data_IF_303304453560
#
_entry.id   IF_303304453560
#
_cell.length_a   1.000
_cell.length_b   1.000
_cell.length_c   1.000
_cell.angle_alpha   90.00
_cell.angle_beta   90.00
_cell.angle_gamma   90.00
#
_symmetry.space_group_name_H-M   'P 1'
#
loop_
_entity.id
_entity.type
_entity.pdbx_description
1 polymer ?
#
# COMPACT_ATOMS: atom_id res chain seq x y z
N UNK A 1 -10.38 8.24 5.08
CA UNK A 1 -9.47 7.09 4.70
C UNK A 1 -8.01 7.65 5.06
N UNK A 2 -7.75 6.85 6.50
CA UNK A 2 -6.62 6.65 6.81
C UNK A 2 -5.57 6.29 6.06
N UNK A 3 -4.15 6.56 5.77
CA UNK A 3 -3.45 5.95 5.01
C UNK A 3 -2.18 6.29 5.84
N UNK A 4 -1.10 5.19 5.57
CA UNK A 4 0.25 5.26 6.65
C UNK A 4 1.00 7.02 6.26
N UNK A 5 1.19 7.09 5.20
CA UNK A 5 2.64 7.64 4.68
C UNK A 5 1.91 8.98 4.16
N UNK A 6 2.77 9.77 4.09
CA UNK A 6 1.93 11.37 3.33
C UNK A 6 0.66 12.29 4.18
N UNK A 7 0.54 13.03 3.45
CA UNK A 7 -0.22 14.22 4.01
C UNK A 7 -1.43 14.87 2.70
N UNK A 8 -2.50 14.66 2.94
CA UNK A 8 -3.74 15.97 2.23
C UNK A 8 -3.86 16.50 2.82
N UNK A 9 -3.01 17.65 4.11
CA UNK A 9 -3.93 18.66 4.29
C UNK A 9 -3.77 19.41 4.14
N UNK A 10 -2.62 20.66 4.43
CA UNK A 10 -2.70 22.41 3.44
C UNK A 10 -2.20 21.61 2.05
N UNK A 11 -0.72 20.65 1.88
CA UNK A 11 -0.13 20.41 0.61
C UNK A 11 -0.26 18.83 0.29
N UNK A 12 -0.38 18.46 -0.48
CA UNK A 12 -0.48 17.06 -1.00
C UNK A 12 0.77 16.91 -0.89
N UNK A 13 1.60 16.34 0.12
CA UNK A 13 2.79 15.68 -0.06
C UNK A 13 3.19 14.15 0.20
N UNK A 14 3.58 13.98 -1.17
CA UNK A 14 3.91 12.16 -1.12
C UNK A 14 4.85 11.81 -0.66
N UNK A 15 4.56 10.26 -0.36
CA UNK A 15 5.96 9.81 0.68
C UNK A 15 6.95 9.49 -0.03
N UNK A 16 8.01 10.24 0.68
CA UNK A 16 9.55 10.28 0.30
C UNK A 16 9.92 11.71 -0.46
N UNK A 17 8.64 12.33 -0.54
CA UNK A 17 8.82 13.95 -1.11
C UNK A 17 9.40 14.83 0.22
N UNK A 18 10.05 15.87 0.01
CA UNK A 18 10.08 17.10 0.60
C UNK A 18 9.97 18.56 0.65
N UNK A 19 8.71 18.67 -0.20
CA UNK A 19 8.42 20.10 -0.90
C UNK A 19 9.03 21.14 0.20
N UNK A 20 8.96 22.49 -0.45
CA UNK A 20 9.37 23.65 0.25
C UNK A 20 7.87 24.26 0.34
N UNK A 21 7.66 24.88 1.44
CA UNK A 21 6.92 26.71 1.06
C UNK A 21 7.48 27.43 0.07
N UNK A 22 6.50 28.24 -0.16
CA UNK A 22 6.83 29.64 -0.84
C UNK A 22 7.84 30.78 -0.18
N UNK A 23 8.39 30.24 1.28
CA UNK A 23 9.70 30.66 1.83
C UNK A 23 10.92 29.89 1.94
N UNK A 24 10.86 28.97 1.50
CA UNK A 24 12.04 27.73 1.07
C UNK A 24 12.45 26.94 2.60
N UNK A 25 11.43 26.94 3.18
CA UNK A 25 11.11 26.45 3.87
C UNK A 25 10.68 24.76 4.11
N UNK A 26 11.22 23.61 4.56
CA UNK A 26 11.00 22.44 4.33
C UNK A 26 9.92 21.93 5.18
N UNK A 27 8.74 22.00 4.28
CA UNK A 27 7.58 21.07 4.69
C UNK A 27 7.78 19.63 5.14
N UNK A 28 7.47 19.52 6.47
CA UNK A 28 7.19 18.04 7.23
C UNK A 28 6.52 17.35 6.66
N UNK A 29 6.38 16.82 5.48
CA UNK A 29 5.75 15.03 5.35
C UNK A 29 5.44 14.31 6.43
N UNK A 30 4.05 14.33 6.84
CA UNK A 30 3.73 13.16 7.67
C UNK A 30 4.81 11.86 7.39
N UNK A 31 5.61 11.87 9.13
CA UNK A 31 6.17 10.34 9.19
C UNK A 31 5.61 9.41 9.04
N UNK A 32 6.30 8.53 8.08
CA UNK A 32 5.10 7.35 7.71
C UNK A 32 4.42 6.80 9.78
N UNK A 33 3.30 6.12 9.53
CA UNK A 33 2.98 5.79 10.69
C UNK A 33 3.85 4.86 11.55
N UNK A 34 3.82 4.80 13.25
CA UNK A 34 4.10 3.88 13.42
C UNK A 34 4.77 2.41 13.38
N UNK A 35 3.05 2.40 12.57
CA UNK A 35 3.13 0.47 12.59
C UNK A 35 2.43 0.66 11.12
N UNK A 36 3.05 0.00 9.70
CA UNK A 36 2.43 0.05 8.64
C UNK A 36 1.94 -1.43 8.43
N UNK A 37 1.79 -2.06 9.48
CA UNK A 37 1.12 -3.63 8.78
C UNK A 37 0.02 -3.49 9.90
N UNK A 38 -0.62 -2.33 10.45
CA UNK A 38 -1.95 -1.82 10.56
C UNK A 38 -2.93 -1.16 9.92
N UNK A 39 -2.60 -0.73 8.37
CA UNK A 39 -3.21 0.26 7.60
C UNK A 39 -3.18 -0.84 5.86
N UNK A 40 -4.05 -0.25 5.85
CA UNK A 40 -4.23 -1.03 3.83
C UNK A 40 -3.53 -0.41 3.38
N UNK A 41 -3.68 0.91 2.91
CA UNK A 41 -3.26 2.31 2.42
C UNK A 41 -1.72 2.46 3.05
N UNK A 42 -0.92 3.02 1.70
CA UNK A 42 0.12 3.25 2.06
C UNK A 42 0.45 4.45 2.35
N UNK A 43 -0.60 5.57 1.13
CA UNK A 43 0.28 6.68 0.53
C UNK A 43 -1.65 7.40 -0.19
N UNK A 44 -2.52 6.54 -0.29
CA UNK A 44 -4.00 6.72 -0.71
C UNK A 44 -3.85 5.78 -2.34
N UNK A 45 -2.99 5.70 -2.76
CA UNK A 45 -2.70 5.01 -4.14
C UNK A 45 -2.24 3.56 -4.13
N UNK A 46 -1.30 3.16 -3.16
CA UNK A 46 -0.38 1.86 -2.73
C UNK A 46 -1.19 1.45 -1.72
N UNK A 47 -0.77 -0.17 -2.01
CA UNK A 47 -1.45 -0.67 -0.51
C UNK A 47 -0.14 -1.04 -0.02
N UNK A 48 0.00 -1.11 1.25
CA UNK A 48 0.72 -1.18 2.76
C UNK A 48 1.42 -2.91 2.06
N UNK A 49 2.92 -3.39 2.62
CA UNK A 49 3.45 -4.77 2.24
C UNK A 49 2.02 -5.50 3.05
N UNK A 50 1.54 -5.47 4.35
CA UNK A 50 0.63 -6.41 5.16
C UNK A 50 -0.17 -6.52 3.99
N UNK A 51 -0.79 -5.27 3.56
CA UNK A 51 -1.81 -5.54 2.44
C UNK A 51 -1.62 -6.46 1.03
N UNK A 52 -0.63 -6.52 0.65
CA UNK A 52 0.06 -6.64 -0.95
C UNK A 52 0.21 -8.29 -0.23
N UNK A 53 0.85 -8.59 0.86
CA UNK A 53 0.78 -10.01 1.29
C UNK A 53 -0.63 -10.77 1.33
N UNK A 54 -1.61 -10.03 1.93
CA UNK A 54 -2.81 -10.77 2.14
C UNK A 54 -3.83 -10.50 0.88
N UNK A 55 -3.36 -10.36 -0.59
CA UNK A 55 -3.94 -10.35 -1.64
C UNK A 55 -3.10 -11.01 -2.41
N UNK A 56 -1.94 -11.53 -2.02
CA UNK A 56 -0.33 -12.47 -2.93
C UNK A 56 -0.97 -13.55 -1.94
N UNK A 57 -1.10 -14.12 -0.80
CA UNK A 57 -2.01 -15.30 -0.42
C UNK A 57 -3.18 -15.74 -1.13
N UNK A 58 -4.27 -14.46 -0.76
CA UNK A 58 -5.58 -15.28 -1.51
C UNK A 58 -5.20 -15.47 -3.49
N UNK A 59 -4.66 -15.06 -4.02
CA UNK A 59 -3.59 -15.15 -5.41
C UNK A 59 -3.24 -16.90 -5.49
N UNK A 60 -2.16 -16.94 -4.28
CA UNK A 60 -1.80 -18.13 -4.30
C UNK A 60 -2.63 -19.27 -3.66
N UNK A 61 -3.15 -19.12 -2.70
CA UNK A 61 -4.23 -20.39 -2.94
C UNK A 61 -5.60 -20.59 -3.80
N UNK A 62 -5.57 -20.01 -4.16
CA UNK A 62 -6.38 -19.85 -5.93
C UNK A 62 -8.25 -19.18 -5.19
N UNK A 63 -8.25 -18.47 -4.15
CA UNK A 63 -9.41 -18.28 -3.56
C UNK A 63 -10.08 -17.08 -4.59
N UNK A 64 -8.84 -15.86 -5.53
CA UNK A 64 -9.40 -15.18 -6.71
C UNK A 64 -9.13 -15.96 -7.58
N UNK A 65 -9.45 -17.22 -7.84
CA UNK A 65 -9.26 -17.63 -9.44
C UNK A 65 -10.36 -17.65 -9.95
N UNK A 66 -10.76 -18.66 -11.11
CA UNK A 66 -11.97 -18.91 -11.51
C UNK A 66 -11.43 -20.31 -12.60
N UNK A 67 -11.88 -21.10 -12.62
CA UNK A 67 -12.30 -21.95 -10.95
C UNK A 67 -11.70 -21.92 -9.62
N UNK A 68 -11.95 -21.34 -8.36
CA UNK A 68 -11.47 -21.53 -7.40
C UNK A 68 -10.11 -22.48 -6.96
N UNK A 69 -9.40 -22.69 -7.82
CA UNK A 69 -8.09 -23.52 -7.31
C UNK A 69 -6.80 -22.85 -6.95
N UNK A 70 -5.48 -23.65 -6.29
CA UNK A 70 -4.16 -23.27 -6.08
C UNK A 70 -4.18 -23.65 -7.18
N UNK A 71 -2.81 -22.15 -7.25
CA UNK A 71 -1.86 -22.02 -8.44
C UNK A 71 -0.90 -23.37 -8.74
N UNK A 72 -0.47 -24.18 -7.62
CA UNK A 72 0.20 -25.09 -7.25
C UNK A 72 -0.90 -26.57 -7.65
N UNK A 73 -2.17 -26.40 -8.38
CA UNK A 73 -2.69 -27.48 -8.66
C UNK A 73 -3.33 -26.92 -10.40
N UNK A 74 -3.23 -25.77 -10.67
CA UNK A 74 -3.84 -25.30 -12.02
C UNK A 74 -2.92 -25.86 -13.14
N UNK A 75 -1.70 -25.96 -13.04
CA UNK A 75 -1.00 -26.28 -14.41
C UNK A 75 -1.16 -28.12 -14.21
N UNK A 76 -2.15 -28.92 -13.22
CA UNK A 76 -1.48 -30.27 -13.57
C UNK A 76 -3.13 -30.91 -14.13
N UNK A 77 -3.38 -30.38 -15.61
CA UNK A 77 -4.29 -31.10 -16.43
C UNK A 77 -2.84 -31.25 -17.40
N UNK A 78 -2.67 -32.24 -17.91
CA UNK A 78 -2.37 -32.38 -19.35
C UNK A 78 -4.30 -32.36 -20.38
#
# INVERSE_FOLDING_TARGET
MEFCCGSYDDVYVRCGQKPLNGNGTVIRSSSACKDPSKYISWDGIHFTEKANQFVAELILNGSLSDPPISLSKACRNP
#
